data_IF_076057250846
#
_entry.id   IF_076057250846
#
_cell.length_a   1.000
_cell.length_b   1.000
_cell.length_c   1.000
_cell.angle_alpha   90.00
_cell.angle_beta   90.00
_cell.angle_gamma   90.00
#
_symmetry.space_group_name_H-M   'P 1'
#
loop_
_entity.id
_entity.type
_entity.pdbx_description
1 polymer ?
#
# COMPACT_ATOMS: atom_id res chain seq x y z
N UNK A 1 0.35 -30.87 -6.87
CA UNK A 1 1.21 -29.55 -6.93
C UNK A 1 1.41 -28.28 -5.48
N UNK A 2 2.72 -29.10 -5.23
CA UNK A 2 2.80 -27.96 -3.65
C UNK A 2 2.84 -26.96 -3.72
N UNK A 3 2.31 -26.17 -2.84
CA UNK A 3 2.69 -25.06 -2.07
C UNK A 3 1.95 -25.19 -0.32
N UNK A 4 3.40 -25.46 0.46
CA UNK A 4 3.33 -25.13 1.52
C UNK A 4 3.13 -23.63 1.92
N UNK A 5 1.69 -22.84 2.15
CA UNK A 5 1.79 -21.74 2.58
C UNK A 5 1.71 -21.89 4.31
N UNK A 6 2.79 -21.37 4.78
CA UNK A 6 2.58 -21.27 6.45
C UNK A 6 1.28 -20.05 6.74
N UNK A 7 0.81 -21.17 7.33
CA UNK A 7 -0.45 -20.54 7.83
C UNK A 7 -0.27 -20.08 9.23
N UNK A 8 -0.15 -18.87 9.41
CA UNK A 8 -0.40 -17.77 10.46
C UNK A 8 -1.76 -18.16 11.56
N UNK A 9 -2.40 -18.71 12.06
CA UNK A 9 -2.75 -19.16 12.71
C UNK A 9 -2.53 -18.25 14.15
N UNK A 10 -3.29 -17.96 14.68
CA UNK A 10 -3.09 -17.45 16.26
C UNK A 10 -2.78 -17.95 16.84
N UNK A 11 -1.63 -19.00 17.15
CA UNK A 11 -1.33 -20.29 18.05
C UNK A 11 -1.39 -19.51 19.79
N UNK A 12 -2.40 -19.92 20.33
CA UNK A 12 -2.02 -19.34 21.90
C UNK A 12 -0.74 -20.61 22.49
N UNK A 13 -0.08 -20.02 22.11
CA UNK A 13 1.04 -20.70 22.74
C UNK A 13 1.54 -19.49 23.95
N UNK A 14 0.85 -19.90 25.13
CA UNK A 14 1.02 -19.12 26.38
C UNK A 14 2.35 -19.11 26.93
N UNK A 15 3.26 -18.56 26.48
CA UNK A 15 4.79 -18.11 26.59
C UNK A 15 4.92 -16.99 27.57
N UNK A 16 5.08 -16.57 28.76
CA UNK A 16 5.70 -15.70 29.69
C UNK A 16 6.75 -14.28 28.88
N UNK A 17 6.53 -14.36 27.59
CA UNK A 17 7.55 -13.39 26.81
C UNK A 17 6.35 -12.82 25.71
N UNK A 18 7.13 -11.68 25.28
CA UNK A 18 6.33 -11.08 23.67
C UNK A 18 6.76 -12.01 22.72
N UNK A 19 5.72 -11.75 21.27
CA UNK A 19 5.61 -12.85 20.56
C UNK A 19 6.96 -12.37 19.97
N UNK A 20 7.94 -13.92 18.57
CA UNK A 20 8.83 -12.98 18.29
C UNK A 20 8.54 -12.73 16.67
N UNK A 21 7.24 -13.28 16.17
CA UNK A 21 7.14 -13.18 14.56
C UNK A 21 5.80 -11.91 14.76
N UNK A 22 5.88 -10.75 15.58
CA UNK A 22 4.82 -9.80 15.43
C UNK A 22 5.55 -8.92 13.79
N UNK A 23 4.65 -8.68 13.36
CA UNK A 23 5.18 -7.24 12.23
C UNK A 23 5.94 -5.99 12.68
N UNK A 24 6.96 -5.86 12.64
CA UNK A 24 7.68 -4.83 12.58
C UNK A 24 6.80 -3.26 12.13
N UNK A 25 7.10 -2.09 12.60
CA UNK A 25 6.40 -0.94 12.25
C UNK A 25 6.39 -0.52 11.04
N UNK A 26 7.92 -0.76 10.34
CA UNK A 26 7.86 -0.41 8.89
C UNK A 26 7.04 -1.33 8.03
N UNK A 27 6.81 -2.83 8.84
CA UNK A 27 6.08 -3.67 7.80
C UNK A 27 4.42 -3.77 7.54
N UNK A 28 4.25 -3.15 9.22
CA UNK A 28 2.83 -3.24 9.32
C UNK A 28 2.23 -1.31 8.76
N UNK A 29 3.14 -0.35 8.57
CA UNK A 29 3.05 1.21 8.17
C UNK A 29 2.95 0.55 6.68
N UNK A 30 3.85 -0.04 5.36
CA UNK A 30 4.08 -0.76 4.41
C UNK A 30 2.28 -1.13 4.01
N UNK A 31 2.20 -2.31 5.13
CA UNK A 31 0.86 -3.17 4.61
C UNK A 31 -0.59 -2.54 4.93
N UNK A 32 -0.53 -1.18 5.43
CA UNK A 32 -1.51 -0.08 6.00
C UNK A 32 -1.96 0.37 4.59
N UNK A 33 -0.52 0.74 3.82
CA UNK A 33 -0.41 1.63 2.62
C UNK A 33 -0.92 0.79 1.51
N UNK A 34 -0.41 -0.81 1.35
CA UNK A 34 -0.58 -1.73 -0.23
C UNK A 34 -2.79 -2.38 0.59
N UNK A 35 -3.16 -2.11 1.26
CA UNK A 35 -4.24 -2.67 2.17
C UNK A 35 -5.33 -0.90 1.72
N UNK A 36 -4.82 0.05 2.06
CA UNK A 36 -5.48 1.20 1.69
C UNK A 36 -5.88 1.38 -0.08
N UNK A 37 -4.60 0.42 -1.19
CA UNK A 37 -4.78 1.03 -2.18
C UNK A 37 -6.08 -0.22 -2.74
N UNK A 38 -6.24 -0.95 -2.11
CA UNK A 38 -7.59 -1.72 -2.05
C UNK A 38 -8.77 -1.01 -2.55
N UNK A 39 -8.89 0.24 -1.65
CA UNK A 39 -10.22 1.02 -2.20
C UNK A 39 -10.46 1.43 -3.03
N UNK A 40 -8.94 1.80 -3.97
CA UNK A 40 -9.30 2.18 -5.28
C UNK A 40 -10.55 1.56 -6.13
N UNK A 41 -11.06 2.30 -7.21
CA UNK A 41 -11.83 1.42 -8.08
C UNK A 41 -10.85 1.71 -9.66
N UNK A 42 -9.70 2.22 -9.19
CA UNK A 42 -9.14 2.65 -10.40
C UNK A 42 -9.10 0.78 -11.36
N UNK A 43 -9.42 0.13 -12.19
CA UNK A 43 -9.36 -0.68 -12.49
C UNK A 43 -7.22 -1.19 -13.33
N UNK A 44 -6.99 0.07 -13.48
CA UNK A 44 -4.97 0.14 -14.33
C UNK A 44 -4.62 0.36 -12.81
N UNK A 45 -4.63 1.00 -11.91
CA UNK A 45 -3.56 0.77 -10.97
C UNK A 45 -4.49 1.16 -9.92
N UNK A 46 -3.69 0.71 -8.40
CA UNK A 46 -4.09 0.79 -7.14
C UNK A 46 -2.99 1.18 -6.42
N UNK A 47 -2.60 2.43 -6.16
CA UNK A 47 -2.04 2.88 -4.91
C UNK A 47 -2.50 3.24 -3.66
N UNK A 48 -1.78 3.11 -2.77
CA UNK A 48 -2.05 3.96 -1.44
C UNK A 48 -0.78 5.07 -0.60
N UNK A 49 -1.13 5.03 0.17
CA UNK A 49 -0.31 6.08 1.18
C UNK A 49 -0.30 5.98 2.62
N UNK A 50 0.47 5.91 3.12
CA UNK A 50 0.00 6.24 5.06
C UNK A 50 1.12 6.87 5.28
N UNK A 51 0.89 7.82 6.00
CA UNK A 51 1.55 9.38 6.76
C UNK A 51 1.45 8.99 8.55
N UNK A 52 2.68 8.59 8.85
CA UNK A 52 2.60 8.59 10.18
C UNK A 52 3.58 9.39 10.85
N UNK A 53 3.38 9.31 11.95
CA UNK A 53 4.17 10.50 12.75
C UNK A 53 5.07 10.13 13.45
N UNK A 54 6.09 10.62 14.43
CA UNK A 54 7.65 10.28 15.05
C UNK A 54 7.05 9.52 16.33
N UNK A 55 5.61 9.38 16.83
CA UNK A 55 5.08 8.34 17.78
C UNK A 55 4.65 6.92 17.40
N UNK A 56 4.59 6.77 15.90
CA UNK A 56 4.48 5.98 15.01
C UNK A 56 2.56 5.84 15.20
N UNK A 57 2.21 6.76 14.79
CA UNK A 57 1.01 7.03 14.87
C UNK A 57 0.51 7.47 13.44
N UNK A 58 -0.11 6.44 13.05
CA UNK A 58 -0.86 7.09 11.52
C UNK A 58 -2.12 8.35 11.85
N UNK A 59 -1.52 8.97 11.08
CA UNK A 59 -2.19 10.07 10.91
C UNK A 59 -3.08 10.72 9.72
N UNK A 60 -2.68 9.92 8.74
CA UNK A 60 -3.48 9.91 7.45
C UNK A 60 -3.08 8.63 6.39
N UNK A 61 -4.12 8.48 6.27
CA UNK A 61 -3.94 7.40 5.11
C UNK A 61 -4.67 7.48 3.49
N UNK A 62 -4.61 7.00 2.44
CA UNK A 62 -4.79 7.79 1.21
C UNK A 62 -4.97 6.47 0.18
N UNK A 63 -5.70 6.87 -1.20
CA UNK A 63 -5.63 5.53 -2.27
C UNK A 63 -5.69 6.61 -3.66
N UNK A 64 -5.23 6.21 -4.40
CA UNK A 64 -5.85 7.03 -6.01
C UNK A 64 -7.42 6.93 -5.89
N UNK A 65 -8.24 8.10 -6.26
CA UNK A 65 -9.63 7.53 -6.57
C UNK A 65 -10.46 9.20 -7.27
N UNK A 66 -10.96 9.33 -7.65
CA UNK A 66 -12.10 10.45 -8.19
C UNK A 66 -12.09 11.78 -6.94
N UNK A 67 -12.27 12.92 -6.92
CA UNK A 67 -13.05 13.99 -5.97
C UNK A 67 -13.75 13.46 -5.20
N UNK A 68 -13.39 14.09 -3.74
CA UNK A 68 -14.91 13.49 -3.09
C UNK A 68 -16.21 14.32 -3.58
N UNK A 69 -17.32 13.55 -3.81
CA UNK A 69 -18.57 14.11 -4.23
C UNK A 69 -18.38 13.91 -5.98
N UNK A 70 -17.39 13.49 -6.89
CA UNK A 70 -17.48 12.71 -7.85
C UNK A 70 -18.38 11.41 -8.49
N UNK A 71 -19.57 11.30 -8.97
CA UNK A 71 -19.70 10.07 -9.09
C UNK A 71 -18.69 9.22 -9.82
N UNK A 72 -18.40 7.83 -9.47
CA UNK A 72 -17.39 7.10 -10.65
C UNK A 72 -18.06 6.26 -11.66
N UNK A 73 -19.41 6.21 -11.63
CA UNK A 73 -20.27 5.92 -12.44
C UNK A 73 -20.29 7.08 -13.51
N UNK A 74 -20.59 8.11 -13.59
CA UNK A 74 -20.53 9.56 -14.12
C UNK A 74 -19.30 9.51 -15.13
N UNK A 75 -18.28 9.54 -14.58
CA UNK A 75 -16.81 9.71 -15.00
C UNK A 75 -16.32 8.21 -15.48
N UNK A 76 -16.46 8.17 -16.99
CA UNK A 76 -15.71 6.59 -16.94
C UNK A 76 -13.72 6.71 -16.93
N UNK A 77 -13.59 5.73 -16.46
CA UNK A 77 -12.21 4.96 -15.79
C UNK A 77 -11.58 5.36 -17.21
N UNK A 78 -12.13 4.88 -18.72
CA UNK A 78 -11.89 4.02 -19.74
C UNK A 78 -10.98 5.52 -20.14
N UNK A 79 -9.64 5.51 -20.96
CA UNK A 79 -9.14 5.94 -21.69
C UNK A 79 -9.18 5.71 -22.87
N UNK A 80 -9.84 6.86 -23.81
CA UNK A 80 -10.16 7.13 -25.16
C UNK A 80 -8.24 6.50 -26.16
N UNK A 81 -8.61 5.15 -27.05
CA UNK A 81 -7.04 5.18 -27.39
C UNK A 81 -6.91 6.46 -28.50
N UNK A 82 -7.90 7.27 -29.00
CA UNK A 82 -7.54 7.85 -30.34
C UNK A 82 -6.73 8.82 -29.48
N UNK A 83 -6.77 9.20 -28.30
CA UNK A 83 -6.62 10.41 -27.69
C UNK A 83 -4.55 10.21 -27.26
N UNK A 84 -3.70 9.61 -27.77
CA UNK A 84 -2.49 9.31 -27.48
C UNK A 84 -1.19 10.11 -26.68
N UNK A 85 -1.61 11.64 -26.55
CA UNK A 85 -1.32 12.60 -25.64
C UNK A 85 -1.56 12.27 -23.95
N UNK A 86 -2.42 11.16 -23.38
CA UNK A 86 -2.77 11.42 -22.03
C UNK A 86 -2.42 9.45 -22.14
N UNK A 87 -1.64 9.02 -22.62
CA UNK A 87 -0.80 7.36 -22.31
C UNK A 87 0.13 7.79 -21.34
N UNK A 88 0.63 7.86 -20.42
CA UNK A 88 1.55 7.60 -18.95
C UNK A 88 1.65 6.40 -19.05
N UNK A 89 2.67 5.80 -20.53
CA UNK A 89 3.30 4.77 -20.64
C UNK A 89 4.82 5.58 -21.05
N UNK A 90 5.87 5.29 -20.01
CA UNK A 90 7.44 4.76 -20.17
C UNK A 90 7.69 4.97 -18.48
N UNK A 91 8.56 3.93 -18.08
CA UNK A 91 9.68 4.26 -16.97
C UNK A 91 10.21 4.96 -16.88
N UNK A 92 10.52 6.46 -18.06
CA UNK A 92 12.11 6.90 -17.69
C UNK A 92 11.25 7.91 -18.10
N UNK A 93 10.28 8.67 -17.49
CA UNK A 93 9.15 9.90 -17.05
C UNK A 93 10.28 11.19 -16.79
N UNK A 94 10.37 11.78 -17.07
CA UNK A 94 10.99 13.28 -16.37
C UNK A 94 10.20 13.86 -14.78
N UNK A 95 8.81 13.10 -15.20
CA UNK A 95 8.23 13.29 -13.94
C UNK A 95 8.81 12.94 -12.45
N UNK A 96 9.65 11.71 -13.18
CA UNK A 96 10.58 10.81 -11.69
C UNK A 96 11.50 11.76 -11.32
N UNK A 97 12.48 12.05 -12.46
CA UNK A 97 13.62 12.75 -12.69
C UNK A 97 13.83 14.47 -11.75
N UNK A 98 12.49 14.61 -12.39
CA UNK A 98 11.38 16.12 -11.78
C UNK A 98 11.41 15.71 -9.94
N UNK A 99 10.50 14.90 -10.02
CA UNK A 99 9.84 14.99 -8.70
C UNK A 99 11.52 14.64 -7.37
N UNK A 100 12.03 13.70 -7.92
CA UNK A 100 13.78 13.66 -7.25
C UNK A 100 14.08 14.75 -6.85
N UNK A 101 14.50 15.96 -7.55
CA UNK A 101 14.89 17.16 -8.01
C UNK A 101 14.35 17.55 -6.39
N UNK A 102 13.13 17.72 -6.82
CA UNK A 102 12.29 18.75 -5.85
C UNK A 102 12.56 18.09 -4.25
N UNK A 103 12.15 17.15 -4.15
CA UNK A 103 12.28 16.09 -2.78
C UNK A 103 14.23 16.29 -2.25
N UNK A 104 15.00 16.55 -3.45
CA UNK A 104 16.20 16.63 -3.00
C UNK A 104 16.65 18.69 -2.54
N UNK A 105 16.11 19.20 -3.32
CA UNK A 105 15.93 20.68 -2.98
C UNK A 105 15.39 21.11 -2.00
N UNK A 106 14.26 20.31 -1.87
CA UNK A 106 13.44 20.49 -0.12
C UNK A 106 13.98 19.98 1.00
N UNK A 107 15.29 18.99 1.00
CA UNK A 107 15.70 18.28 1.91
C UNK A 107 14.81 17.22 2.34
N UNK A 108 13.80 16.65 1.92
CA UNK A 108 13.53 15.64 2.08
C UNK A 108 13.96 14.54 1.94
N UNK A 109 13.92 13.32 2.69
CA UNK A 109 14.87 12.40 2.88
C UNK A 109 13.97 11.04 2.24
N UNK A 110 14.41 9.97 1.10
CA UNK A 110 13.92 9.29 1.08
C UNK A 110 14.76 7.98 0.93
N UNK A 111 13.89 6.52 1.01
CA UNK A 111 14.46 5.66 1.13
C UNK A 111 13.70 4.41 0.94
N UNK A 112 13.74 3.48 -0.73
CA UNK A 112 13.63 2.25 -0.91
C UNK A 112 13.33 1.38 0.36
N UNK A 113 12.19 0.51 0.96
CA UNK A 113 11.69 0.12 1.03
C UNK A 113 11.87 -1.05 0.67
N UNK A 114 12.44 -2.40 1.65
CA UNK A 114 13.28 -3.51 1.46
C UNK A 114 12.13 -4.35 2.21
N UNK A 115 11.13 -5.01 2.03
CA UNK A 115 10.15 -6.03 2.78
C UNK A 115 11.19 -7.33 3.63
N UNK A 116 11.06 -7.32 4.85
CA UNK A 116 11.46 -8.17 5.41
C UNK A 116 10.77 -9.92 5.42
N UNK A 117 9.42 -9.56 4.84
CA UNK A 117 8.32 -10.59 4.36
C UNK A 117 7.58 -10.49 2.83
N UNK A 118 7.42 -11.65 1.98
CA UNK A 118 7.06 -11.01 0.75
C UNK A 118 5.88 -11.02 0.86
N UNK A 119 4.68 -11.49 1.92
CA UNK A 119 3.18 -11.28 2.52
C UNK A 119 3.16 -11.23 3.46
N UNK A 120 1.59 -10.86 3.69
CA UNK A 120 0.59 -10.64 5.04
C UNK A 120 -0.33 -11.07 4.51
N UNK A 121 -1.06 -11.75 5.49
CA UNK A 121 -2.14 -12.46 5.55
C UNK A 121 -3.29 -11.75 6.48
N UNK A 122 -4.20 -11.05 6.06
CA UNK A 122 -5.30 -11.05 7.46
C UNK A 122 -6.43 -12.22 6.54
N UNK A 123 -6.42 -13.28 7.75
CA UNK A 123 -7.45 -14.19 7.75
C UNK A 123 -8.66 -13.89 8.52
N UNK A 124 -10.01 -13.76 8.59
CA UNK A 124 -10.93 -13.27 8.96
C UNK A 124 -11.49 -14.59 9.61
N UNK A 125 -11.16 -15.70 9.10
CA UNK A 125 -12.08 -16.96 9.71
C UNK A 125 -11.35 -17.24 11.09
N UNK A 126 -10.06 -17.02 11.46
CA UNK A 126 -9.39 -17.05 12.75
C UNK A 126 -10.50 -16.58 13.90
N UNK A 127 -11.42 -15.33 13.72
CA UNK A 127 -12.10 -14.55 14.71
C UNK A 127 -12.93 -15.58 15.27
N UNK A 128 -13.58 -16.90 14.28
CA UNK A 128 -14.95 -17.78 14.92
C UNK A 128 -13.85 -18.83 15.59
N UNK A 129 -12.82 -19.43 15.71
CA UNK A 129 -11.91 -19.75 16.81
C UNK A 129 -11.76 -19.73 17.56
N UNK A 130 -11.94 -18.48 18.36
CA UNK A 130 -11.02 -17.45 19.76
C UNK A 130 -12.40 -17.76 20.32
#
# INVERSE_FOLDING_TARGET
>A
MNKQGILFAISNKVSNGKRADYLSWDEYFMATAFLSAQRSKDPRTQVGACIVNSENKIVGIGYNGMPIGCSDDLLPWHRDPENILESKQLYDKDEFKASKKLLDMAGIRYRQYRPERQKIVIDFSVIESM
#
